data_IF_718170729591
#
_entry.id   IF_718170729591
#
_cell.length_a   1.000
_cell.length_b   1.000
_cell.length_c   1.000
_cell.angle_alpha   90.00
_cell.angle_beta   90.00
_cell.angle_gamma   90.00
#
_symmetry.space_group_name_H-M   'P 1'
#
loop_
_entity.id
_entity.type
_entity.pdbx_description
1 polymer ?
#
# COMPACT_ATOMS: atom_id res chain seq x y z
N UNK A 1 -31.63 -17.37 21.80
CA UNK A 1 -30.79 -16.81 21.93
C UNK A 1 -30.62 -14.86 22.07
N UNK A 2 -29.69 -14.54 22.74
CA UNK A 2 -29.81 -13.21 23.21
C UNK A 2 -29.10 -11.99 22.16
N UNK A 3 -29.47 -10.90 21.65
CA UNK A 3 -29.07 -9.63 20.83
C UNK A 3 -27.86 -9.53 21.56
N UNK A 4 -26.86 -8.93 20.31
CA UNK A 4 -25.77 -8.24 20.51
C UNK A 4 -25.40 -7.06 19.60
N UNK A 5 -24.71 -6.06 20.38
CA UNK A 5 -24.34 -5.13 19.51
C UNK A 5 -22.65 -4.17 19.46
N UNK A 6 -21.55 -4.35 18.88
CA UNK A 6 -20.87 -3.67 18.60
C UNK A 6 -20.79 -2.34 18.94
N UNK A 7 -20.31 -1.75 20.13
CA UNK A 7 -19.82 -0.50 20.31
C UNK A 7 -18.40 -0.06 19.44
N UNK A 8 -18.75 1.05 19.06
CA UNK A 8 -17.17 1.33 18.68
C UNK A 8 -16.99 2.75 19.56
N UNK A 9 -17.68 3.23 20.59
CA UNK A 9 -17.21 4.07 21.32
C UNK A 9 -16.31 3.69 22.39
N UNK A 10 -16.82 2.32 23.16
CA UNK A 10 -15.97 1.35 24.07
C UNK A 10 -15.28 0.42 23.67
N UNK A 11 -14.80 -0.17 22.67
CA UNK A 11 -14.68 -1.37 21.28
C UNK A 11 -14.93 -2.77 21.88
N UNK A 12 -16.36 -2.82 22.74
CA UNK A 12 -16.82 -4.15 23.36
C UNK A 12 -18.55 -4.29 22.51
N UNK A 13 -18.12 -5.63 22.69
CA UNK A 13 -19.61 -6.14 22.55
C UNK A 13 -20.62 -5.81 23.39
N UNK A 14 -21.83 -5.18 23.29
CA UNK A 14 -22.96 -5.24 24.09
C UNK A 14 -24.16 -6.71 23.61
N UNK A 15 -24.33 -6.87 25.38
CA UNK A 15 -25.17 -8.37 25.22
C UNK A 15 -26.47 -7.80 25.76
N UNK A 16 -27.84 -7.87 25.13
CA UNK A 16 -28.86 -7.49 25.93
C UNK A 16 -29.06 -9.34 26.23
N UNK A 17 -29.90 -9.49 27.49
CA UNK A 17 -30.14 -10.06 28.28
C UNK A 17 -31.90 -9.72 28.58
N UNK A 18 -31.51 -8.56 29.81
CA UNK A 18 -32.97 -8.43 30.43
C UNK A 18 -32.28 -6.69 30.03
N UNK A 19 -31.55 -6.40 30.15
CA UNK A 19 -31.14 -4.93 29.89
C UNK A 19 -29.68 -5.61 28.98
N UNK A 20 -29.38 -3.80 28.30
CA UNK A 20 -28.13 -4.31 27.56
C UNK A 20 -27.11 -3.76 28.72
N UNK A 21 -26.44 -4.54 28.35
CA UNK A 21 -24.58 -4.51 29.51
C UNK A 21 -23.46 -4.44 28.79
N UNK A 22 -22.27 -4.13 28.94
CA UNK A 22 -21.23 -4.14 27.97
C UNK A 22 -20.08 -5.45 29.04
N UNK A 23 -20.09 -6.58 27.69
CA UNK A 23 -19.48 -8.07 28.14
C UNK A 23 -18.20 -7.86 28.44
N UNK A 24 -17.75 -6.91 28.28
CA UNK A 24 -16.01 -6.56 28.19
C UNK A 24 -15.56 -7.97 26.80
N UNK A 25 -16.47 -8.40 26.24
CA UNK A 25 -15.56 -8.92 25.07
C UNK A 25 -15.08 -7.73 23.87
N UNK A 26 -13.85 -7.28 23.52
CA UNK A 26 -13.20 -6.68 22.54
C UNK A 26 -14.25 -6.97 20.87
N UNK A 27 -14.28 -5.95 20.42
CA UNK A 27 -14.86 -6.24 18.86
C UNK A 27 -14.20 -6.41 18.69
N UNK A 28 -14.00 -7.30 17.35
CA UNK A 28 -12.87 -8.22 16.32
C UNK A 28 -12.02 -7.18 15.37
N UNK A 29 -12.40 -6.14 15.44
CA UNK A 29 -11.52 -5.06 14.95
C UNK A 29 -10.76 -4.22 15.50
N UNK A 30 -10.95 -4.35 17.25
CA UNK A 30 -10.09 -3.46 17.74
C UNK A 30 -9.29 -4.57 18.74
N UNK A 31 -8.89 -5.60 18.11
CA UNK A 31 -7.70 -6.64 18.79
C UNK A 31 -6.81 -6.65 18.47
N UNK A 32 -6.50 -5.94 16.75
CA UNK A 32 -5.33 -5.85 16.03
C UNK A 32 -5.24 -4.35 15.90
N UNK A 33 -4.10 -3.35 16.82
CA UNK A 33 -3.90 -1.92 16.19
C UNK A 33 -2.95 -2.18 14.69
N UNK A 34 -3.33 -0.77 14.43
CA UNK A 34 -2.80 -0.37 13.27
C UNK A 34 -0.95 -0.10 13.61
N UNK A 35 -0.79 -0.76 12.12
CA UNK A 35 0.60 -0.59 12.56
C UNK A 35 1.36 1.54 12.21
N UNK A 36 2.51 1.49 12.86
CA UNK A 36 3.01 2.68 12.80
C UNK A 36 4.51 2.12 12.39
N UNK A 37 4.71 1.13 11.84
CA UNK A 37 6.47 1.10 10.91
C UNK A 37 6.50 1.95 10.29
N UNK A 38 7.39 2.49 9.65
CA UNK A 38 7.99 2.99 8.29
C UNK A 38 8.19 2.10 7.30
N UNK A 39 7.06 2.18 6.42
CA UNK A 39 7.86 1.63 5.10
C UNK A 39 9.53 1.29 5.03
N UNK A 40 9.50 -0.40 4.20
CA UNK A 40 10.85 -0.78 4.13
C UNK A 40 11.05 -0.35 2.70
N UNK A 41 12.12 0.37 2.48
CA UNK A 41 13.04 1.14 1.66
C UNK A 41 13.88 0.29 1.00
N UNK A 42 13.47 -0.48 -0.44
CA UNK A 42 14.15 -1.04 -1.29
C UNK A 42 14.19 -2.35 -1.47
N UNK A 43 13.81 -3.34 -2.11
CA UNK A 43 14.15 -4.68 -2.14
C UNK A 43 13.60 -5.72 -3.19
N UNK A 44 13.67 -6.71 -2.85
CA UNK A 44 12.62 -7.48 -3.61
C UNK A 44 11.00 -7.50 -3.10
N UNK A 45 9.93 -7.13 -4.38
CA UNK A 45 8.66 -7.05 -3.93
C UNK A 45 8.40 -8.07 -3.18
N UNK A 46 7.99 -8.32 -1.67
CA UNK A 46 7.46 -8.95 -0.81
C UNK A 46 6.37 -8.51 -0.37
N UNK A 47 5.61 -9.70 -0.01
CA UNK A 47 4.04 -8.81 0.98
C UNK A 47 4.20 -9.35 2.60
N UNK A 48 4.35 -8.10 3.16
CA UNK A 48 4.30 -7.92 4.45
C UNK A 48 3.64 -9.41 5.49
N UNK A 49 4.54 -10.03 6.55
CA UNK A 49 3.94 -10.68 7.45
C UNK A 49 3.45 -10.14 8.84
N UNK A 50 3.18 -9.22 8.74
CA UNK A 50 2.92 -8.19 10.31
C UNK A 50 1.49 -8.40 10.46
N UNK A 51 1.31 -8.94 11.38
CA UNK A 51 -0.09 -8.96 12.28
C UNK A 51 -1.20 -7.93 12.28
N UNK A 52 -0.59 -6.47 11.89
CA UNK A 52 -1.00 -5.69 12.12
C UNK A 52 -1.62 -4.97 11.20
N UNK A 53 -3.09 -4.40 11.13
CA UNK A 53 -3.96 -4.00 10.13
C UNK A 53 -3.58 -3.24 8.93
N UNK A 54 -2.47 -2.83 9.14
CA UNK A 54 -1.81 -1.75 8.07
C UNK A 54 -0.56 -2.74 8.32
N UNK A 55 -0.45 -3.25 7.27
CA UNK A 55 1.20 -3.63 6.36
C UNK A 55 2.25 -3.10 6.16
N UNK A 56 2.56 -2.42 7.52
CA UNK A 56 4.11 -1.08 7.50
C UNK A 56 5.12 -2.02 6.97
N UNK A 57 5.68 -3.18 7.03
CA UNK A 57 6.70 -4.18 6.46
C UNK A 57 6.40 -4.51 5.08
N UNK A 58 5.70 -4.09 4.31
CA UNK A 58 6.21 -3.98 2.83
C UNK A 58 6.82 -3.62 1.88
N UNK A 59 7.65 -4.11 1.57
CA UNK A 59 8.72 -3.87 1.12
C UNK A 59 8.14 -3.53 -0.75
N UNK A 60 9.19 -2.25 -0.88
CA UNK A 60 8.45 -1.58 -2.46
C UNK A 60 10.03 -2.08 -3.20
N UNK A 61 9.59 -2.13 -4.79
CA UNK A 61 10.58 -2.49 -5.85
C UNK A 61 11.64 -1.26 -5.59
N UNK A 62 12.89 -1.81 -5.86
CA UNK A 62 13.81 -0.76 -6.17
C UNK A 62 13.51 0.22 -7.03
N UNK A 63 13.54 1.69 -6.21
CA UNK A 63 13.34 2.80 -6.79
C UNK A 63 14.74 3.29 -7.50
N UNK A 64 14.40 2.87 -8.81
CA UNK A 64 15.72 3.73 -9.73
C UNK A 64 15.95 5.31 -9.40
N UNK A 65 16.85 5.82 -8.86
CA UNK A 65 16.84 7.23 -8.99
C UNK A 65 18.17 7.26 -10.12
N UNK A 66 17.53 7.80 -10.88
CA UNK A 66 19.03 8.34 -11.97
C UNK A 66 19.35 9.65 -12.09
N UNK A 67 20.62 9.77 -11.73
CA UNK A 67 20.41 11.43 -11.74
C UNK A 67 21.66 11.62 -13.55
N UNK A 68 21.43 10.53 -14.55
CA UNK A 68 21.93 10.58 -15.90
C UNK A 68 20.93 10.31 -16.50
N UNK A 69 21.21 10.34 -18.12
CA UNK A 69 20.34 10.10 -19.47
C UNK A 69 20.11 8.08 -19.42
N UNK A 70 18.38 7.91 -19.15
CA UNK A 70 18.03 6.77 -19.13
C UNK A 70 18.54 6.26 -20.79
N UNK A 71 19.17 5.35 -21.02
CA UNK A 71 18.92 4.36 -22.03
C UNK A 71 17.90 3.60 -22.21
N UNK A 72 16.98 3.28 -22.83
CA UNK A 72 16.14 2.78 -22.93
C UNK A 72 16.73 1.70 -24.42
N UNK A 73 16.86 0.60 -23.48
CA UNK A 73 17.33 -0.31 -25.20
C UNK A 73 16.10 -1.35 -25.84
N UNK A 74 15.39 -0.59 -25.54
CA UNK A 74 13.77 -1.30 -26.36
C UNK A 74 13.03 -0.38 -26.87
N UNK A 75 13.23 0.86 -27.30
CA UNK A 75 12.17 2.03 -27.65
C UNK A 75 13.28 2.26 -28.81
N UNK A 76 13.98 1.38 -29.38
CA UNK A 76 14.76 1.78 -30.05
C UNK A 76 14.04 1.77 -31.70
N UNK A 77 13.33 2.98 -32.21
CA UNK A 77 12.99 3.64 -33.68
C UNK A 77 14.72 3.75 -34.08
N UNK A 78 14.61 2.74 -34.62
CA UNK A 78 15.99 2.99 -35.38
C UNK A 78 15.71 4.03 -36.51
N UNK A 79 16.84 4.64 -36.39
CA UNK A 79 17.16 5.70 -37.48
C UNK A 79 16.97 7.29 -37.70
N UNK A 80 16.75 7.99 -36.50
CA UNK A 80 16.93 9.36 -36.06
C UNK A 80 18.21 9.83 -35.92
N UNK A 81 18.07 11.47 -36.31
CA UNK A 81 19.18 12.19 -36.63
C UNK A 81 19.87 12.64 -35.44
N UNK A 82 20.96 13.46 -34.91
CA UNK A 82 21.27 14.25 -33.84
C UNK A 82 20.59 15.39 -33.26
N UNK A 83 19.65 15.90 -34.07
CA UNK A 83 18.55 17.06 -34.32
C UNK A 83 17.13 16.80 -33.79
N UNK A 84 16.91 15.56 -33.59
CA UNK A 84 16.08 15.14 -33.07
C UNK A 84 15.44 14.29 -31.99
N UNK A 85 14.71 14.24 -31.16
CA UNK A 85 14.09 13.97 -29.87
C UNK A 85 13.21 13.21 -30.20
N UNK A 86 13.08 11.74 -29.56
CA UNK A 86 11.87 10.83 -29.55
C UNK A 86 10.99 11.05 -28.75
N UNK A 87 9.60 11.41 -29.33
CA UNK A 87 8.59 11.17 -28.42
C UNK A 87 8.23 9.87 -27.86
N UNK A 88 7.48 10.14 -26.72
CA UNK A 88 6.72 8.86 -26.17
C UNK A 88 5.61 8.09 -26.87
N UNK A 89 5.06 8.79 -28.00
CA UNK A 89 4.41 8.13 -28.98
C UNK A 89 5.01 7.59 -30.04
N UNK A 90 5.77 7.92 -29.90
CA UNK A 90 7.01 6.43 -31.47
C UNK A 90 7.06 7.72 -32.52
N UNK A 91 7.11 9.52 -32.34
CA UNK A 91 6.90 10.50 -33.41
C UNK A 91 8.28 11.08 -32.88
N UNK A 92 9.14 11.64 -34.21
CA UNK A 92 10.16 12.60 -33.82
C UNK A 92 9.95 13.98 -33.86
N UNK A 93 10.63 14.40 -32.88
CA UNK A 93 10.11 16.17 -32.65
C UNK A 93 11.87 16.84 -33.20
N UNK A 94 11.57 17.89 -33.94
CA UNK A 94 12.99 18.59 -34.05
C UNK A 94 13.49 19.00 -33.22
N UNK A 95 14.57 19.56 -32.84
CA UNK A 95 15.22 20.40 -31.67
C UNK A 95 15.18 21.71 -31.84
#
# INVERSE_FOLDING_TARGET
MGDFAFSAESGTVWTYESEWYDSGQLVPDQVTPASDELPIVNGTAAAGNSTSYSRGDHVHPQQLTYDNDITATKFIMAGGTASQILCGDGTYQET
#
